data_IF_466434142506
#
_entry.id   IF_466434142506
#
_cell.length_a   1.000
_cell.length_b   1.000
_cell.length_c   1.000
_cell.angle_alpha   90.00
_cell.angle_beta   90.00
_cell.angle_gamma   90.00
#
_symmetry.space_group_name_H-M   'P 1'
#
loop_
_entity.id
_entity.type
_entity.pdbx_description
1 polymer ?
#
# COMPACT_ATOMS: atom_id res chain seq x y z
N UNK A 1 -9.53 43.42 30.30
CA UNK A 1 -9.50 42.28 31.36
C UNK A 1 -9.53 41.38 30.75
N UNK A 2 -8.03 40.85 30.46
CA UNK A 2 -7.73 38.91 30.62
C UNK A 2 -7.68 38.69 29.27
N UNK A 3 -7.20 37.61 28.47
CA UNK A 3 -5.47 37.37 28.74
C UNK A 3 -5.41 36.40 28.17
N UNK A 4 -3.74 36.11 27.18
CA UNK A 4 -3.25 35.89 26.84
C UNK A 4 -3.13 34.00 26.64
N UNK A 5 -3.59 33.62 25.55
CA UNK A 5 -3.47 31.99 26.09
C UNK A 5 -3.35 31.49 24.23
N UNK A 6 -2.51 31.76 23.88
CA UNK A 6 -1.94 31.60 22.76
C UNK A 6 -0.98 29.70 22.67
N UNK A 7 -1.89 29.08 22.97
CA UNK A 7 -1.35 27.32 23.03
C UNK A 7 -1.14 26.63 21.98
N UNK A 8 0.57 27.15 21.18
CA UNK A 8 0.80 25.61 20.59
C UNK A 8 0.68 25.01 19.81
N UNK A 9 1.13 24.92 18.76
CA UNK A 9 1.54 23.69 17.50
C UNK A 9 1.70 22.41 18.30
N UNK A 10 -0.15 21.80 18.24
CA UNK A 10 0.11 20.35 18.39
C UNK A 10 -0.15 19.66 17.71
N UNK A 11 0.22 19.13 16.36
CA UNK A 11 0.50 18.03 15.74
C UNK A 11 -1.12 17.01 16.05
N UNK A 12 -1.57 17.33 15.12
CA UNK A 12 -2.78 16.61 15.14
C UNK A 12 -2.73 15.11 14.86
N UNK A 13 -2.60 14.31 15.77
CA UNK A 13 -2.06 12.96 15.09
C UNK A 13 -3.86 12.28 15.61
N UNK A 14 -4.26 12.57 14.52
CA UNK A 14 -6.21 12.40 14.83
C UNK A 14 -7.09 12.43 13.39
N UNK A 15 -6.36 11.92 12.48
CA UNK A 15 -7.42 11.61 11.61
C UNK A 15 -7.93 10.00 11.51
N UNK A 16 -9.43 10.02 11.89
CA UNK A 16 -10.09 8.73 12.38
C UNK A 16 -10.09 7.63 11.15
N UNK A 17 -9.20 6.74 11.73
CA UNK A 17 -9.30 5.41 10.61
C UNK A 17 -10.31 4.93 10.25
N UNK A 18 -10.55 4.62 8.87
CA UNK A 18 -11.62 3.95 8.80
C UNK A 18 -12.72 3.44 9.07
N UNK A 19 -13.98 3.59 9.19
CA UNK A 19 -14.63 2.57 9.93
C UNK A 19 -14.63 1.01 9.68
N UNK A 20 -13.78 0.17 10.49
CA UNK A 20 -13.32 -1.07 10.20
C UNK A 20 -11.75 -1.41 10.05
N UNK A 21 -11.15 -0.52 10.48
CA UNK A 21 -9.61 -0.70 10.50
C UNK A 21 -9.18 0.08 11.98
N UNK A 22 -8.66 -0.91 12.22
CA UNK A 22 -7.94 -0.72 13.99
C UNK A 22 -7.07 -1.35 13.76
N UNK A 23 -5.65 -0.74 14.69
CA UNK A 23 -4.47 -1.19 15.12
C UNK A 23 -4.13 -1.38 16.90
N UNK A 24 -3.62 -2.74 16.71
CA UNK A 24 -3.36 -3.52 18.24
C UNK A 24 -1.62 -3.09 18.68
N UNK A 25 -1.46 -1.70 19.24
CA UNK A 25 -0.28 -1.76 19.32
C UNK A 25 0.44 -3.19 20.38
N UNK A 26 -0.28 -3.29 20.89
CA UNK A 26 0.41 -4.77 21.75
C UNK A 26 0.86 -5.61 21.25
N UNK A 27 0.04 -6.51 19.37
CA UNK A 27 0.55 -7.28 19.04
C UNK A 27 1.26 -7.04 17.78
N UNK A 28 1.12 -4.96 17.44
CA UNK A 28 1.94 -4.56 16.59
C UNK A 28 0.88 -4.99 15.07
N UNK A 29 -0.49 -5.10 15.05
CA UNK A 29 -1.24 -5.97 14.66
C UNK A 29 -1.95 -4.76 13.70
N UNK A 30 -2.42 -4.73 12.31
CA UNK A 30 -3.66 -3.88 12.01
C UNK A 30 -4.07 -5.25 10.92
N UNK A 31 -5.76 -4.51 11.50
CA UNK A 31 -6.55 -5.15 11.33
C UNK A 31 -7.91 -4.69 10.32
N UNK A 32 -8.64 -5.75 9.66
CA UNK A 32 -9.28 -4.79 9.14
C UNK A 32 -10.53 -5.75 9.09
N UNK A 33 -12.04 -4.95 9.29
CA UNK A 33 -13.44 -6.03 9.84
C UNK A 33 -14.13 -5.22 9.23
N UNK A 34 -15.02 -5.77 8.23
CA UNK A 34 -16.26 -5.37 7.56
C UNK A 34 -17.49 -6.58 7.79
N UNK A 35 -18.76 -6.32 8.07
CA UNK A 35 -19.90 -7.35 8.08
C UNK A 35 -19.70 -9.01 8.45
N UNK A 36 -18.61 -8.94 9.58
CA UNK A 36 -18.50 -10.06 10.43
C UNK A 36 -17.19 -11.16 9.85
N UNK A 37 -16.37 -10.41 8.97
CA UNK A 37 -15.30 -10.78 8.42
C UNK A 37 -14.11 -9.91 8.72
N UNK A 38 -12.74 -10.42 9.31
CA UNK A 38 -11.89 -10.38 10.22
C UNK A 38 -10.92 -10.60 9.68
N UNK A 39 -9.63 -9.66 9.43
CA UNK A 39 -8.23 -10.17 8.44
C UNK A 39 -7.14 -9.09 9.14
N UNK A 40 -6.01 -9.49 9.47
CA UNK A 40 -5.05 -9.32 10.65
C UNK A 40 -3.45 -9.45 9.43
N UNK A 41 -2.82 -8.30 9.71
CA UNK A 41 -1.97 -7.75 9.39
C UNK A 41 -0.60 -7.70 10.31
N UNK A 42 0.39 -8.35 10.27
CA UNK A 42 1.69 -8.08 11.44
C UNK A 42 2.80 -7.30 10.92
N UNK A 43 3.37 -6.27 11.71
CA UNK A 43 4.32 -5.26 11.53
C UNK A 43 5.42 -6.13 11.21
N UNK A 44 5.81 -7.12 11.59
CA UNK A 44 6.89 -7.98 12.30
C UNK A 44 7.05 -8.73 10.57
N UNK A 45 5.99 -8.94 10.35
CA UNK A 45 6.02 -9.88 8.50
C UNK A 45 5.92 -8.63 7.46
N UNK A 46 5.15 -7.49 8.00
CA UNK A 46 4.80 -6.40 6.72
C UNK A 46 5.37 -5.13 6.95
N UNK A 47 6.09 -5.00 8.16
CA UNK A 47 6.50 -3.44 8.56
C UNK A 47 5.48 -2.78 8.78
N UNK A 48 5.72 -1.22 7.67
CA UNK A 48 4.41 -0.22 7.87
C UNK A 48 3.52 -0.41 6.81
N UNK A 49 4.11 -1.74 5.42
CA UNK A 49 2.91 -2.00 4.80
C UNK A 49 1.69 -2.24 5.75
N UNK A 50 2.07 -3.05 6.92
CA UNK A 50 0.78 -3.67 7.07
C UNK A 50 -0.56 -3.28 7.38
N UNK A 51 -0.28 -1.74 7.65
CA UNK A 51 -1.17 -0.67 7.56
C UNK A 51 -2.42 -0.32 6.02
N UNK A 52 -1.51 -0.31 4.84
CA UNK A 52 -1.51 -0.77 3.60
C UNK A 52 -2.77 -1.76 3.30
N UNK A 53 -2.00 -2.87 3.53
CA UNK A 53 -2.42 -4.38 3.57
C UNK A 53 -4.19 -4.03 3.93
N UNK A 54 -4.10 -3.45 5.31
CA UNK A 54 -5.47 -3.71 6.25
C UNK A 54 -5.91 -2.57 5.69
N UNK A 55 -5.85 -1.73 4.73
CA UNK A 55 -6.79 -1.08 3.99
C UNK A 55 -7.45 -1.17 3.17
N UNK A 56 -6.41 -1.95 2.00
CA UNK A 56 -6.78 -2.59 0.85
C UNK A 56 -7.85 -4.05 0.85
N UNK A 57 -7.37 -4.63 2.12
CA UNK A 57 -8.72 -5.32 2.29
C UNK A 57 -9.99 -4.97 2.69
N UNK A 58 -9.97 -4.00 3.58
CA UNK A 58 -11.36 -3.33 4.25
C UNK A 58 -11.80 -3.03 2.62
N UNK A 59 -11.18 -2.05 1.69
CA UNK A 59 -11.72 -1.22 0.44
C UNK A 59 -12.54 -3.21 -0.47
N UNK A 60 -11.90 -4.27 -0.17
CA UNK A 60 -11.97 -5.05 -1.13
C UNK A 60 -13.57 -5.68 -0.73
N UNK A 61 -13.90 -5.61 1.05
CA UNK A 61 -14.41 -6.19 1.38
C UNK A 61 -15.77 -5.42 1.67
N UNK A 62 -15.73 -4.08 1.78
CA UNK A 62 -17.11 -3.01 1.40
C UNK A 62 -17.29 -3.49 -0.02
N UNK A 63 -16.37 -3.39 -1.09
CA UNK A 63 -16.85 -2.98 -2.51
C UNK A 63 -17.57 -4.94 -2.81
N UNK A 64 -17.22 -5.89 -1.68
CA UNK A 64 -17.51 -7.05 -2.22
C UNK A 64 -16.71 -8.13 -2.55
N UNK A 65 -15.68 -7.23 -3.08
CA UNK A 65 -14.53 -8.44 -4.14
C UNK A 65 -13.15 -9.17 -3.20
N UNK A 66 -13.95 -8.67 -1.55
CA UNK A 66 -12.76 -9.51 -1.00
C UNK A 66 -12.60 -10.94 -0.70
N UNK A 67 -11.36 -11.30 -1.69
CA UNK A 67 -11.44 -13.36 -1.58
C UNK A 67 -10.61 -13.48 -0.46
N UNK A 68 -10.74 -14.32 0.46
CA UNK A 68 -9.65 -14.82 1.86
C UNK A 68 -8.86 -15.83 1.36
N UNK A 69 -8.95 -16.72 0.20
CA UNK A 69 -8.25 -17.85 -0.39
C UNK A 69 -7.43 -16.90 -1.05
N UNK A 70 -7.60 -16.31 -1.86
CA UNK A 70 -6.74 -15.23 -2.92
C UNK A 70 -6.15 -14.60 -2.34
N UNK A 71 -5.86 -13.29 -1.12
CA UNK A 71 -5.53 -12.52 -0.43
C UNK A 71 -4.59 -13.77 0.66
N UNK A 72 -4.83 -14.83 1.35
CA UNK A 72 -3.90 -15.70 1.85
C UNK A 72 -2.68 -15.83 0.50
N UNK A 73 -3.55 -16.61 -0.37
CA UNK A 73 -2.33 -17.30 -0.77
C UNK A 73 -1.22 -16.30 -2.14
N UNK A 74 -1.92 -14.88 -2.05
CA UNK A 74 -1.28 -13.87 -2.89
C UNK A 74 0.19 -14.02 -1.34
N UNK A 75 -0.07 -13.29 -0.05
CA UNK A 75 1.07 -13.49 0.52
C UNK A 75 1.86 -14.58 0.81
N UNK A 76 1.31 -15.83 0.51
CA UNK A 76 2.41 -16.83 0.29
C UNK A 76 3.43 -17.48 -1.03
N UNK A 77 3.14 -16.86 -1.80
CA UNK A 77 3.94 -16.77 -3.08
C UNK A 77 4.87 -15.91 -3.28
N UNK A 78 5.83 -16.19 -2.95
CA UNK A 78 7.25 -14.94 -4.31
C UNK A 78 7.22 -15.80 -5.52
N UNK A 79 7.23 -14.52 -5.92
CA UNK A 79 7.15 -14.10 -7.94
C UNK A 79 8.24 -14.28 -8.01
N UNK A 80 8.87 -14.65 -9.17
CA UNK A 80 9.73 -14.40 -9.88
C UNK A 80 10.03 -13.38 -10.54
N UNK A 81 11.03 -11.97 -10.67
CA UNK A 81 10.90 -10.81 -11.27
C UNK A 81 10.05 -10.76 -12.58
N UNK A 82 10.50 -12.00 -13.70
CA UNK A 82 9.80 -11.81 -14.95
C UNK A 82 8.22 -11.93 -14.78
N UNK A 83 8.00 -12.76 -13.92
CA UNK A 83 6.18 -12.94 -13.69
C UNK A 83 5.90 -11.95 -13.15
N UNK A 84 6.47 -10.92 -11.87
CA UNK A 84 6.03 -9.69 -11.13
C UNK A 84 5.94 -8.80 -12.55
N UNK A 85 7.62 -8.26 -13.40
CA UNK A 85 7.36 -7.58 -13.96
C UNK A 85 5.93 -7.67 -15.29
N UNK A 86 4.94 -8.69 -15.83
CA UNK A 86 4.01 -9.06 -16.42
C UNK A 86 3.10 -8.59 -15.62
N UNK A 87 2.90 -8.91 -14.20
CA UNK A 87 1.45 -8.78 -13.39
C UNK A 87 1.88 -7.24 -13.35
N UNK A 88 2.51 -6.42 -13.37
CA UNK A 88 2.85 -5.12 -13.36
C UNK A 88 2.77 -4.24 -14.54
N UNK A 89 2.35 -4.70 -15.83
CA UNK A 89 2.45 -4.17 -17.18
C UNK A 89 3.79 -4.03 -17.54
N UNK A 90 4.61 -4.09 -16.89
CA UNK A 90 6.38 -3.58 -17.19
C UNK A 90 6.92 -4.75 -18.07
N UNK A 91 7.94 -4.10 -18.56
CA UNK A 91 9.29 -5.16 -18.96
C UNK A 91 10.48 -5.06 -17.51
N UNK A 92 10.89 -6.67 -17.69
CA UNK A 92 12.23 -6.67 -16.76
C UNK A 92 13.02 -5.85 -16.57
N UNK A 93 13.21 -5.23 -17.69
CA UNK A 93 14.61 -3.97 -17.39
C UNK A 93 13.92 -2.92 -16.76
N UNK A 94 12.41 -2.68 -16.89
CA UNK A 94 11.76 -1.19 -16.54
C UNK A 94 11.90 -1.79 -15.07
N UNK A 95 11.49 -2.93 -14.69
CA UNK A 95 11.22 -3.50 -13.28
C UNK A 95 12.65 -3.53 -12.66
N UNK A 96 13.74 -3.72 -13.36
CA UNK A 96 15.04 -3.65 -12.44
C UNK A 96 15.25 -2.37 -12.43
N UNK A 97 15.33 -1.63 -13.58
CA UNK A 97 15.75 0.20 -13.67
C UNK A 97 14.82 0.93 -12.04
N UNK A 98 13.57 0.45 -12.30
CA UNK A 98 13.05 1.15 -11.14
C UNK A 98 13.51 0.22 -9.82
N UNK A 99 13.87 -0.53 -9.52
CA UNK A 99 14.56 -1.25 -8.17
C UNK A 99 15.39 -0.54 -7.58
N UNK A 100 16.43 -0.18 -8.63
CA UNK A 100 17.84 0.30 -8.61
C UNK A 100 17.48 1.88 -8.28
N UNK A 101 16.95 2.74 -9.25
CA UNK A 101 16.63 4.07 -9.14
C UNK A 101 15.78 4.73 -8.25
N UNK A 102 14.47 3.98 -7.82
CA UNK A 102 13.13 4.16 -7.34
C UNK A 102 12.40 4.82 -7.82
N UNK A 103 12.64 4.93 -9.48
CA UNK A 103 12.07 5.64 -10.57
C UNK A 103 11.25 5.09 -11.61
N UNK A 104 10.23 5.04 -11.63
CA UNK A 104 9.65 4.90 -13.15
C UNK A 104 9.16 5.90 -14.20
N UNK A 105 8.93 5.91 -15.62
CA UNK A 105 8.50 7.20 -16.05
C UNK A 105 9.16 8.52 -15.88
N UNK A 106 10.20 8.68 -15.44
CA UNK A 106 10.90 10.28 -14.46
C UNK A 106 9.75 10.33 -13.38
N UNK A 107 9.20 9.82 -12.60
CA UNK A 107 8.28 9.39 -11.91
C UNK A 107 9.08 8.87 -10.29
N UNK A 108 9.42 9.34 -9.00
CA UNK A 108 9.98 8.86 -7.88
C UNK A 108 9.09 8.01 -7.34
N UNK A 109 8.88 6.85 -7.36
CA UNK A 109 8.03 5.82 -6.57
C UNK A 109 8.80 4.84 -6.15
N UNK A 110 8.20 4.62 -4.70
CA UNK A 110 8.49 3.33 -3.76
C UNK A 110 8.82 2.32 -5.09
N UNK A 111 10.02 1.55 -5.12
CA UNK A 111 10.14 0.44 -5.70
C UNK A 111 10.04 -1.20 -4.73
N UNK A 112 9.22 -2.08 -5.28
CA UNK A 112 9.27 -3.37 -4.44
C UNK A 112 10.52 -3.37 -4.00
N UNK A 113 10.15 -4.20 -3.02
CA UNK A 113 11.12 -4.96 -1.99
C UNK A 113 11.24 -6.27 -2.88
N UNK A 114 12.82 -6.79 -2.92
CA UNK A 114 13.18 -8.20 -3.20
C UNK A 114 13.05 -9.00 -1.99
N UNK A 115 12.26 -10.47 -2.30
CA UNK A 115 12.58 -11.56 -1.11
C UNK A 115 13.63 -12.08 -0.71
N UNK A 116 14.12 -11.65 0.41
CA UNK A 116 15.45 -12.08 1.16
C UNK A 116 15.54 -13.69 1.20
N UNK A 117 14.45 -14.17 0.69
CA UNK A 117 14.68 -16.10 1.04
C UNK A 117 14.76 -16.31 -0.58
N UNK A 118 14.61 -15.56 -1.54
CA UNK A 118 14.73 -16.06 -3.28
C UNK A 118 15.75 -15.05 -3.86
N UNK A 119 16.41 -15.62 -4.79
CA UNK A 119 17.06 -15.06 -5.90
C UNK A 119 16.10 -14.47 -7.08
N UNK A 120 16.18 -13.21 -7.42
CA UNK A 120 15.23 -12.37 -8.76
C UNK A 120 14.15 -12.89 -7.98
N UNK A 121 13.52 -12.83 -6.67
CA UNK A 121 11.88 -12.75 -6.04
C UNK A 121 11.57 -11.60 -5.54
N UNK A 122 10.40 -11.47 -5.71
CA UNK A 122 9.34 -10.29 -5.10
C UNK A 122 8.45 -11.18 -4.42
N UNK A 123 7.94 -10.83 -3.24
CA UNK A 123 6.88 -11.19 -2.32
C UNK A 123 5.54 -11.31 -3.13
N UNK A 124 4.47 -11.62 -2.96
CA UNK A 124 3.45 -11.51 -3.22
C UNK A 124 2.68 -9.66 -3.05
N UNK A 125 2.89 -9.54 -2.10
CA UNK A 125 2.68 -8.75 -1.01
C UNK A 125 3.48 -7.18 -1.88
N UNK A 126 4.68 -7.44 -1.84
CA UNK A 126 5.17 -6.18 -2.17
C UNK A 126 4.85 -6.26 -3.46
N UNK A 127 4.55 -7.29 -4.22
CA UNK A 127 4.22 -7.10 -5.79
C UNK A 127 2.62 -6.13 -6.09
N UNK A 128 2.09 -6.53 -5.08
CA UNK A 128 0.64 -5.84 -4.83
C UNK A 128 0.82 -4.47 -4.54
N UNK A 129 1.48 -4.08 -4.04
CA UNK A 129 1.73 -2.53 -3.05
C UNK A 129 2.75 -2.03 -4.02
N UNK A 130 3.65 -2.22 -4.85
CA UNK A 130 4.25 -1.82 -6.14
C UNK A 130 2.63 -1.58 -6.88
N UNK A 131 2.11 -2.51 -7.47
CA UNK A 131 0.71 -2.32 -8.35
C UNK A 131 0.10 -1.00 -8.30
N UNK A 132 -0.11 -1.07 -6.70
CA UNK A 132 -1.35 0.08 -6.30
C UNK A 132 -0.05 1.59 -6.23
N UNK A 133 0.87 1.56 -6.01
CA UNK A 133 1.56 2.58 -6.21
C UNK A 133 1.87 3.53 -7.39
N UNK A 134 1.81 2.32 -8.90
CA UNK A 134 1.78 2.20 -9.88
C UNK A 134 0.52 3.04 -10.46
N UNK A 135 -0.84 2.34 -9.77
CA UNK A 135 -1.88 2.56 -10.43
C UNK A 135 -2.39 3.99 -9.80
N UNK A 136 -2.27 4.31 -8.20
CA UNK A 136 -2.43 5.52 -7.70
C UNK A 136 -1.42 7.00 -8.31
N UNK A 137 -0.18 6.64 -8.87
CA UNK A 137 0.38 6.96 -9.57
C UNK A 137 -0.15 8.00 -10.89
N UNK A 138 -0.50 6.73 -11.64
CA UNK A 138 -1.12 6.89 -13.15
C UNK A 138 -2.44 7.65 -13.03
N UNK A 139 -3.16 7.62 -12.22
CA UNK A 139 -4.69 7.94 -11.60
C UNK A 139 -4.58 9.78 -11.02
N UNK A 140 -3.25 9.80 -10.43
CA UNK A 140 -3.02 11.12 -10.02
C UNK A 140 -2.74 12.09 -11.65
N UNK A 141 -2.50 11.75 -12.66
CA UNK A 141 -2.67 12.83 -13.50
C UNK A 141 -3.70 13.38 -14.00
N UNK A 142 -5.03 12.20 -13.71
CA UNK A 142 -6.17 12.56 -14.74
C UNK A 142 -6.94 14.05 -13.67
N UNK A 143 -6.60 13.87 -12.53
CA UNK A 143 -7.43 14.91 -11.69
C UNK A 143 -6.39 16.45 -11.28
N UNK A 144 -5.90 16.69 -12.61
CA UNK A 144 -4.76 17.73 -12.55
C UNK A 144 -5.33 18.93 -13.64
N UNK A 145 -6.28 18.82 -14.33
CA UNK A 145 -6.76 19.27 -15.82
C UNK A 145 -8.01 20.03 -15.32
N UNK A 146 -7.75 20.86 -14.98
CA UNK A 146 -9.05 22.36 -14.99
C UNK A 146 -8.10 22.97 -15.64
N UNK A 147 -8.58 23.09 -17.10
CA UNK A 147 -8.07 23.83 -18.05
C UNK A 147 -8.98 25.20 -17.44
N UNK A 148 -8.67 26.31 -17.78
CA UNK A 148 -9.63 27.36 -18.40
C UNK A 148 -8.56 28.43 -18.43
N UNK A 149 -8.20 28.78 -19.32
CA UNK A 149 -8.16 29.94 -20.72
C UNK A 149 -9.67 30.76 -20.57
N UNK A 150 -9.04 32.63 -20.13
CA UNK A 150 -9.93 33.24 -20.19
C UNK A 150 -8.72 34.37 -19.97
#
# INVERSE_FOLDING_TARGET
MGNSGLTEEGLNVGDPLPDGLSFRASTGQWQAQYKGQRITYNIARYGDAAKDLANRALALMVSGAFDPVADDLLFKHSWRLDDAARQLGLSLPQLRQWMLTGTVNAQEIRPPKRDVRGVDRITGYELIMAQERLTTCTRGEVNGKVESSA
#
